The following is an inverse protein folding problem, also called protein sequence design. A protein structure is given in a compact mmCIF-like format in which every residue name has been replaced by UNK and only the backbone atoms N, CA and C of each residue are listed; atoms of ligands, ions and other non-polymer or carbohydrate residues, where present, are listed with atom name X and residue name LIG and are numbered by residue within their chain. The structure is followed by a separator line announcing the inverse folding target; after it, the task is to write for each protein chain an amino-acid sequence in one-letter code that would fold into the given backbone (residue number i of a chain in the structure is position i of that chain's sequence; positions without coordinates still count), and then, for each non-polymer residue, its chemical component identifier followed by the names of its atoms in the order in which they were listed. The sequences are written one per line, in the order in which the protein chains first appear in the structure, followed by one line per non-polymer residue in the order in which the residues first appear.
data_IF_914684290680
#
_entry.id   IF_914684290680
#
_cell.length_a   1.000
_cell.length_b   1.000
_cell.length_c   1.000
_cell.angle_alpha   90.00
_cell.angle_beta   90.00
_cell.angle_gamma   90.00
#
_symmetry.space_group_name_H-M   'P 1'
#
loop_
_entity.id
_entity.type
_entity.pdbx_description
1 polymer ?
#
# COMPACT_ATOMS: atom_id res chain seq x y z
N UNK A 1 -48.45 10.88 45.82
CA UNK A 1 -47.79 10.13 44.73
C UNK A 1 -47.72 10.40 43.44
N UNK A 2 -46.83 11.62 43.31
CA UNK A 2 -46.38 11.81 41.61
C UNK A 2 -45.18 11.89 41.11
N UNK A 3 -45.06 10.70 40.55
CA UNK A 3 -43.53 10.58 39.82
C UNK A 3 -43.81 11.02 38.46
N UNK A 4 -43.50 12.56 38.52
CA UNK A 4 -42.68 12.85 37.10
C UNK A 4 -41.97 12.22 36.15
N UNK A 5 -42.72 11.49 35.17
CA UNK A 5 -42.28 10.70 33.84
C UNK A 5 -41.46 11.85 33.02
N UNK A 6 -39.87 12.23 33.13
CA UNK A 6 -39.43 12.32 32.05
C UNK A 6 -39.45 11.96 30.96
N UNK A 7 -40.10 12.65 30.19
CA UNK A 7 -40.15 12.52 28.32
C UNK A 7 -39.43 13.32 28.07
N UNK A 8 -37.68 12.25 27.71
CA UNK A 8 -36.99 12.71 26.95
C UNK A 8 -37.54 12.36 25.48
N UNK A 9 -37.17 13.78 24.48
CA UNK A 9 -37.06 13.84 23.16
C UNK A 9 -36.98 12.32 22.64
N UNK A 10 -37.09 11.23 21.66
CA UNK A 10 -36.50 10.22 21.01
C UNK A 10 -35.14 10.82 20.31
N UNK A 11 -34.10 10.41 20.57
CA UNK A 11 -32.98 10.71 20.50
C UNK A 11 -33.08 10.37 18.55
N UNK A 12 -32.93 11.24 17.55
CA UNK A 12 -32.94 11.10 16.59
C UNK A 12 -31.93 9.69 15.86
N UNK A 13 -32.08 8.50 15.32
CA UNK A 13 -31.25 7.38 14.57
C UNK A 13 -30.68 7.71 13.85
N UNK A 14 -30.46 9.41 13.26
CA UNK A 14 -29.94 9.80 11.88
C UNK A 14 -29.05 10.71 12.57
N UNK A 15 -27.72 10.21 12.83
CA UNK A 15 -26.43 11.02 12.47
C UNK A 15 -25.12 10.57 13.56
N UNK A 16 -25.14 9.45 13.70
CA UNK A 16 -23.76 8.81 13.53
C UNK A 16 -23.33 8.79 12.06
N UNK A 17 -22.97 9.30 11.99
CA UNK A 17 -21.55 9.22 10.44
C UNK A 17 -20.30 9.80 11.39
N UNK A 18 -19.99 8.58 11.39
CA UNK A 18 -18.36 8.85 11.88
C UNK A 18 -17.62 9.56 11.21
N UNK A 19 -17.24 10.58 11.73
CA UNK A 19 -15.91 11.15 10.82
C UNK A 19 -14.99 10.44 10.53
N UNK A 20 -15.13 9.49 10.08
CA UNK A 20 -13.91 8.64 10.02
C UNK A 20 -12.64 9.37 9.62
N UNK A 21 -11.75 9.66 10.59
CA UNK A 21 -10.27 10.27 10.56
C UNK A 21 -9.66 8.74 9.21
N UNK A 22 -8.78 9.79 8.30
CA UNK A 22 -8.17 8.24 7.55
C UNK A 22 -7.58 7.05 8.37
N UNK A 23 -6.90 7.36 9.55
CA UNK A 23 -6.47 6.41 10.35
C UNK A 23 -7.27 5.67 11.00
N UNK A 24 -8.68 5.69 11.17
CA UNK A 24 -9.69 4.70 11.70
C UNK A 24 -10.04 4.01 10.59
N UNK A 25 -10.20 4.48 9.62
CA UNK A 25 -10.65 3.36 7.85
C UNK A 25 -9.06 2.58 7.88
N UNK A 26 -7.64 2.57 7.97
CA UNK A 26 -6.81 2.29 7.97
C UNK A 26 -6.74 0.83 8.97
N UNK A 27 -6.93 0.90 10.44
CA UNK A 27 -7.12 0.33 11.55
C UNK A 27 -8.09 -0.99 11.38
N UNK A 28 -9.45 -0.30 10.71
CA UNK A 28 -10.34 -0.89 10.04
C UNK A 28 -10.13 -1.99 9.04
N UNK A 29 -9.50 -1.47 8.14
CA UNK A 29 -8.94 -2.51 7.02
C UNK A 29 -8.04 -3.61 7.25
N UNK A 30 -7.21 -2.96 8.30
CA UNK A 30 -6.42 -4.12 8.80
C UNK A 30 -6.75 -4.94 9.37
N UNK A 31 -7.95 -4.30 10.79
CA UNK A 31 -8.54 -5.72 11.22
C UNK A 31 -9.49 -6.76 10.48
N UNK A 32 -10.28 -6.12 9.38
CA UNK A 32 -10.84 -7.13 8.62
C UNK A 32 -9.78 -8.15 7.66
N UNK A 33 -8.45 -7.58 7.46
CA UNK A 33 -7.59 -7.99 6.44
C UNK A 33 -7.44 -9.53 7.42
N UNK A 34 -6.56 -9.41 8.73
CA UNK A 34 -6.12 -10.07 9.69
C UNK A 34 -7.50 -11.45 10.04
N UNK A 35 -8.99 -10.73 10.20
CA UNK A 35 -9.70 -11.21 10.02
C UNK A 35 -9.99 -12.67 8.78
N UNK A 36 -10.09 -11.93 7.51
CA UNK A 36 -10.10 -12.82 6.61
C UNK A 36 -9.28 -13.85 6.27
N UNK A 37 -7.49 -13.37 6.73
CA UNK A 37 -6.79 -14.57 6.81
C UNK A 37 -7.07 -15.81 7.65
N UNK A 38 -7.26 -14.72 8.50
CA UNK A 38 -7.41 -15.94 9.93
C UNK A 38 -8.52 -17.31 9.37
N UNK A 39 -9.96 -15.99 9.01
CA UNK A 39 -11.04 -17.17 8.40
C UNK A 39 -9.97 -18.29 7.29
N UNK A 40 -9.58 -17.65 6.55
CA UNK A 40 -8.95 -18.61 5.55
C UNK A 40 -8.25 -19.78 5.48
N UNK A 41 -7.45 -19.42 7.15
CA UNK A 41 -6.27 -20.57 7.73
C UNK A 41 -7.37 -21.74 8.42
N UNK A 42 -8.74 -20.99 8.93
CA UNK A 42 -9.57 -21.76 9.74
C UNK A 42 -10.14 -22.72 8.39
N UNK A 43 -11.02 -22.26 6.93
CA UNK A 43 -11.38 -23.33 6.52
C UNK A 43 -10.21 -24.16 5.47
N UNK A 44 -9.14 -23.67 5.27
CA UNK A 44 -8.16 -24.74 4.78
C UNK A 44 -7.78 -25.71 5.68
N UNK A 45 -7.54 -25.59 6.97
CA UNK A 45 -7.61 -26.53 7.86
C UNK A 45 -8.92 -27.49 7.90
N UNK A 46 -10.16 -26.86 7.79
CA UNK A 46 -11.07 -28.13 8.28
C UNK A 46 -11.59 -28.59 6.56
N UNK A 47 -11.37 -28.11 5.60
CA UNK A 47 -10.90 -28.52 4.47
C UNK A 47 -9.94 -30.04 4.43
N UNK A 48 -8.81 -29.54 5.13
CA UNK A 48 -8.21 -31.02 4.74
C UNK A 48 -8.09 -31.50 6.20
N UNK A 49 -8.37 -31.41 6.90
CA UNK A 49 -9.40 -32.45 8.39
C UNK A 49 -10.15 -32.89 7.48
N UNK A 50 -10.80 -32.45 6.89
CA UNK A 50 -12.29 -33.33 6.33
C UNK A 50 -12.10 -34.29 4.99
N UNK A 51 -10.44 -33.81 4.64
CA UNK A 51 -10.26 -34.79 3.47
C UNK A 51 -9.84 -36.23 4.19
N UNK A 52 -9.02 -35.88 5.33
CA UNK A 52 -8.50 -36.91 6.00
C UNK A 52 -9.17 -38.01 6.82
N UNK A 53 -10.09 -37.33 6.86
CA UNK A 53 -11.49 -38.40 7.77
C UNK A 53 -12.11 -39.34 6.56
N UNK A 54 -12.64 -38.24 5.34
CA UNK A 54 -13.01 -39.10 4.28
C UNK A 54 -12.05 -39.68 3.99
N UNK A 55 -10.45 -40.08 3.54
CA UNK A 55 -9.47 -40.85 3.56
C UNK A 55 -9.46 -42.53 4.63
N UNK A 56 -9.57 -42.50 6.07
CA UNK A 56 -9.95 -42.47 6.98
C UNK A 56 -11.10 -43.83 6.74
N UNK A 57 -12.45 -42.86 6.12
CA UNK A 57 -13.32 -43.59 6.30
C UNK A 57 -13.44 -44.92 5.65
N UNK A 58 -12.67 -44.06 4.24
CA UNK A 58 -12.50 -44.91 2.69
C UNK A 58 -11.34 -46.69 3.16
N UNK A 59 -10.53 -46.12 4.28
CA UNK A 59 -9.93 -47.29 4.23
C UNK A 59 -10.60 -47.97 5.33
N UNK A 60 -11.34 -47.72 6.14
CA UNK A 60 -11.75 -48.56 7.68
C UNK A 60 -11.23 -47.95 8.57
N UNK A 61 -9.97 -47.22 8.53
CA UNK A 61 -9.13 -47.55 9.72
C UNK A 61 -9.79 -46.50 10.97
N UNK A 62 -9.71 -47.31 11.88
CA UNK A 62 -9.63 -46.39 13.36
C UNK A 62 -9.35 -44.88 13.19
N UNK A 63 -10.00 -43.94 13.99
CA UNK A 63 -9.02 -42.38 13.87
C UNK A 63 -8.82 -42.41 15.12
N UNK A 64 -7.71 -42.57 15.10
CA UNK A 64 -6.74 -42.13 16.35
C UNK A 64 -5.97 -40.59 17.34
N UNK A 65 -6.46 -39.57 15.98
CA UNK A 65 -6.14 -38.52 16.10
C UNK A 65 -6.34 -37.62 17.48
N UNK A 66 -7.14 -37.96 17.80
CA UNK A 66 -7.33 -37.88 19.41
C UNK A 66 -6.10 -38.08 20.51
N UNK A 67 -5.69 -39.36 20.22
CA UNK A 67 -4.45 -39.96 21.21
C UNK A 67 -2.83 -39.17 20.50
N UNK A 68 -2.70 -38.88 18.94
CA UNK A 68 -1.55 -37.64 18.90
C UNK A 68 -1.76 -36.20 20.12
N UNK A 69 -0.45 -36.18 20.12
CA UNK A 69 -0.12 -34.55 21.08
C UNK A 69 -0.55 -33.48 20.27
N UNK A 70 -1.05 -32.42 20.78
CA UNK A 70 -1.42 -31.51 20.79
C UNK A 70 -0.33 -30.86 19.95
N UNK A 71 1.10 -30.88 19.83
CA UNK A 71 2.00 -30.38 19.19
C UNK A 71 2.04 -30.93 17.98
N UNK A 72 1.45 -32.27 17.66
CA UNK A 72 1.47 -32.41 15.98
C UNK A 72 0.27 -32.16 15.12
N UNK A 73 -0.86 -31.56 15.40
CA UNK A 73 -2.07 -30.68 15.55
C UNK A 73 -1.47 -29.71 15.13
N UNK A 74 -2.18 -29.11 13.91
CA UNK A 74 -1.50 -27.79 12.61
C UNK A 74 -2.66 -26.88 13.33
N UNK A 75 -1.95 -25.43 13.57
CA UNK A 75 -2.70 -24.69 14.39
C UNK A 75 -3.62 -24.34 13.59
N UNK A 76 -4.75 -24.06 14.26
CA UNK A 76 -5.77 -23.18 13.31
C UNK A 76 -5.80 -21.96 13.87
N UNK A 77 -5.37 -21.25 13.78
CA UNK A 77 -5.12 -19.74 14.15
C UNK A 77 -3.93 -19.05 13.73
N UNK A 78 -4.06 -18.01 13.39
CA UNK A 78 -2.94 -16.99 14.13
C UNK A 78 -2.13 -16.94 15.25
N UNK A 79 -0.94 -17.21 15.06
CA UNK A 79 0.07 -17.23 16.26
C UNK A 79 0.50 -15.23 15.99
N UNK A 80 0.93 -14.89 17.79
CA UNK A 80 1.12 -13.54 17.85
C UNK A 80 2.22 -12.60 16.55
N UNK A 81 2.69 -13.82 16.25
CA UNK A 81 4.12 -13.50 15.48
C UNK A 81 3.80 -12.96 14.08
N UNK A 82 2.42 -14.15 13.51
CA UNK A 82 2.32 -13.81 12.05
C UNK A 82 1.01 -12.40 12.49
N UNK A 83 0.09 -12.45 13.12
CA UNK A 83 -0.92 -11.54 12.80
C UNK A 83 -0.08 -10.18 13.45
N UNK A 84 1.53 -10.10 14.15
CA UNK A 84 2.18 -8.69 13.94
C UNK A 84 2.88 -9.03 12.73
N UNK A 85 3.31 -9.61 11.80
CA UNK A 85 3.69 -9.66 10.46
C UNK A 85 2.61 -8.83 9.64
N UNK A 86 1.49 -9.69 9.95
CA UNK A 86 0.42 -9.08 9.03
C UNK A 86 0.10 -7.88 8.78
N UNK A 87 0.19 -6.99 10.36
CA UNK A 87 0.06 -5.72 10.18
C UNK A 87 1.08 -4.90 9.87
N UNK A 88 2.49 -5.06 10.07
CA UNK A 88 3.37 -4.76 9.37
C UNK A 88 3.82 -4.84 7.39
N UNK A 89 2.80 -5.50 7.18
CA UNK A 89 2.16 -5.66 5.70
C UNK A 89 1.32 -4.82 5.78
N UNK A 90 -0.04 -4.30 6.16
CA UNK A 90 -0.90 -3.70 6.22
C UNK A 90 -0.50 -2.69 6.08
N UNK A 91 0.37 -1.55 7.19
CA UNK A 91 1.31 -0.50 6.97
C UNK A 91 1.85 -0.21 5.74
N UNK A 92 2.48 -0.44 5.04
CA UNK A 92 2.38 -0.55 3.39
C UNK A 92 2.01 0.04 2.44
N UNK A 93 0.65 -0.80 2.52
CA UNK A 93 -0.36 -0.21 1.53
C UNK A 93 -1.26 0.77 1.66
N UNK A 94 -1.57 1.67 0.59
CA UNK A 94 -1.85 2.71 0.93
C UNK A 94 -3.57 2.45 0.56
N UNK A 95 -4.51 4.17 0.87
CA UNK A 95 -6.22 3.39 1.16
C UNK A 95 -6.60 3.02 -0.38
N UNK A 96 -6.05 3.71 -0.91
CA UNK A 96 -6.65 3.24 -2.87
C UNK A 96 -5.85 1.66 -3.31
N UNK A 97 -5.38 1.39 -2.54
CA UNK A 97 -4.41 -0.09 -3.03
C UNK A 97 -5.05 -1.42 -2.28
N UNK A 98 -6.08 -1.05 -1.62
CA UNK A 98 -6.31 -2.06 -0.74
C UNK A 98 -7.45 -3.33 -1.83
N UNK A 99 -8.16 -2.52 -2.44
CA UNK A 99 -8.54 -3.09 -3.47
C UNK A 99 -7.68 -4.37 -3.96
N UNK A 100 -6.94 -3.97 -4.95
CA UNK A 100 -5.90 -4.48 -5.82
C UNK A 100 -5.47 -6.12 -5.12
N UNK A 101 -4.91 -5.44 -3.87
CA UNK A 101 -4.30 -6.65 -2.75
C UNK A 101 -5.06 -7.33 -2.39
N UNK A 102 -6.29 -7.29 -1.87
CA UNK A 102 -7.30 -8.08 -1.65
C UNK A 102 -7.38 -9.13 -2.33
N UNK A 103 -7.58 -8.52 -4.16
CA UNK A 103 -7.92 -9.23 -5.52
C UNK A 103 -6.89 -10.29 -5.74
N UNK A 104 -6.01 -9.70 -5.72
CA UNK A 104 -4.46 -10.55 -5.90
C UNK A 104 -4.31 -11.64 -5.65
N UNK A 105 -4.36 -11.53 -3.73
CA UNK A 105 -4.44 -12.36 -2.57
C UNK A 105 -5.67 -13.12 -2.78
N UNK A 106 -6.70 -13.25 -3.05
CA UNK A 106 -7.86 -13.80 -2.96
C UNK A 106 -7.50 -14.76 -4.39
N UNK A 107 -7.04 -14.60 -5.64
CA UNK A 107 -6.53 -15.53 -7.12
C UNK A 107 -5.82 -16.44 -6.36
N UNK A 108 -4.66 -16.03 -5.57
CA UNK A 108 -3.65 -16.69 -4.96
C UNK A 108 -3.87 -18.20 -4.41
N UNK A 109 -4.95 -17.62 -3.17
CA UNK A 109 -4.69 -18.47 -2.40
C UNK A 109 -5.32 -19.73 -2.77
N UNK A 110 -6.57 -19.96 -4.13
CA UNK A 110 -7.16 -21.04 -4.65
C UNK A 110 -6.16 -22.13 -4.56
N UNK A 111 -4.66 -22.32 -4.87
CA UNK A 111 -3.86 -23.17 -5.24
C UNK A 111 -2.74 -23.28 -3.99
N UNK A 112 -3.21 -23.25 -2.85
CA UNK A 112 -2.20 -23.26 -1.35
C UNK A 112 -2.13 -24.75 -1.15
N UNK A 113 -1.38 -25.33 -0.99
CA UNK A 113 -0.90 -26.29 -0.45
C UNK A 113 -1.09 -26.62 1.35
N UNK A 114 0.00 -25.45 1.60
CA UNK A 114 0.40 -25.48 2.91
C UNK A 114 0.23 -24.56 3.60
N UNK A 115 -0.38 -24.25 5.44
CA UNK A 115 -1.40 -23.26 5.74
C UNK A 115 -0.32 -21.93 5.34
N UNK A 116 1.11 -22.12 6.08
CA UNK A 116 2.19 -20.93 5.75
C UNK A 116 2.26 -20.73 4.49
N UNK A 117 1.73 -20.55 3.64
CA UNK A 117 1.60 -20.40 1.70
C UNK A 117 0.68 -18.94 2.20
N UNK A 118 -0.27 -19.42 2.77
CA UNK A 118 -1.22 -18.86 2.76
C UNK A 118 -1.08 -16.98 3.28
N UNK A 119 -0.07 -16.56 4.30
CA UNK A 119 0.15 -15.60 4.41
C UNK A 119 1.68 -15.20 3.54
N UNK A 120 2.39 -16.16 2.77
CA UNK A 120 3.25 -16.07 1.99
C UNK A 120 2.27 -14.97 0.90
N UNK A 121 1.34 -16.31 0.24
CA UNK A 121 0.50 -15.47 -0.73
C UNK A 121 0.25 -14.06 -0.91
N UNK A 122 -0.53 -13.88 0.80
CA UNK A 122 -0.73 -12.68 0.99
C UNK A 122 0.90 -11.65 0.97
N UNK A 123 1.65 -11.98 1.68
CA UNK A 123 3.15 -11.07 1.57
C UNK A 123 3.41 -10.54 0.26
N UNK A 124 2.90 -12.04 -0.63
CA UNK A 124 3.87 -11.73 -2.15
C UNK A 124 3.06 -10.72 -3.00
N UNK A 125 1.53 -10.77 -2.62
CA UNK A 125 0.50 -9.75 -3.24
C UNK A 125 0.50 -8.66 -3.18
N UNK A 126 1.18 -8.57 -1.40
CA UNK A 126 1.27 -6.66 -1.11
C UNK A 126 2.68 -5.98 -1.40
N UNK A 127 3.62 -7.27 -1.56
CA UNK A 127 5.24 -6.67 -2.41
C UNK A 127 4.76 -6.80 -3.98
N UNK A 128 3.95 -7.33 -4.81
CA UNK A 128 3.64 -6.67 -5.84
C UNK A 128 3.26 -5.45 -6.29
N UNK A 129 2.36 -4.84 -5.32
CA UNK A 129 1.67 -3.60 -5.23
C UNK A 129 2.71 -2.47 -5.02
N UNK A 130 3.12 -2.49 -3.83
CA UNK A 130 4.37 -1.85 -3.41
C UNK A 130 5.18 -1.83 -4.60
N UNK A 131 6.01 -3.05 -5.05
CA UNK A 131 6.76 -2.57 -6.06
C UNK A 131 6.77 -2.19 -7.25
N UNK A 132 5.40 -2.15 -8.04
CA UNK A 132 4.07 -2.12 -9.16
C UNK A 132 4.15 -0.53 -9.17
N UNK A 133 3.93 0.30 -7.58
CA UNK A 133 3.95 1.67 -7.59
C UNK A 133 5.10 1.94 -7.15
N UNK A 134 6.50 1.27 -6.61
CA UNK A 134 8.03 1.70 -6.94
C UNK A 134 8.07 2.00 -8.45
N UNK A 135 7.78 1.25 -8.87
CA UNK A 135 8.32 1.41 -10.83
C UNK A 135 7.49 2.66 -11.37
N UNK A 136 6.44 2.91 -11.24
CA UNK A 136 5.58 4.18 -11.50
C UNK A 136 6.19 5.40 -11.37
N UNK A 137 6.32 5.48 -9.98
CA UNK A 137 7.16 6.72 -9.36
C UNK A 137 8.49 7.00 -9.85
N UNK A 138 9.41 5.65 -10.11
CA UNK A 138 10.39 5.83 -11.29
C UNK A 138 10.49 6.28 -12.15
N UNK A 139 9.46 5.73 -13.26
CA UNK A 139 9.51 6.15 -14.36
C UNK A 139 8.66 7.46 -14.75
N UNK A 140 7.90 8.33 -13.62
CA UNK A 140 7.40 9.89 -14.05
C UNK A 140 9.08 10.60 -13.45
N UNK A 141 9.40 10.11 -12.96
CA UNK A 141 11.10 10.83 -12.39
C UNK A 141 11.97 11.40 -13.63
N UNK A 142 11.89 10.29 -14.40
CA UNK A 142 12.93 9.99 -15.88
C UNK A 142 12.60 10.99 -16.62
N UNK A 143 10.89 10.53 -16.96
CA UNK A 143 9.94 11.79 -17.26
C UNK A 143 10.45 13.67 -17.51
N UNK A 144 10.29 13.49 -16.16
CA UNK A 144 10.26 15.06 -15.80
C UNK A 144 12.17 15.62 -15.96
N UNK A 145 12.82 14.52 -15.70
CA UNK A 145 14.45 14.84 -15.94
C UNK A 145 14.33 14.90 -17.28
N UNK A 146 13.89 14.07 -17.96
CA UNK A 146 14.04 14.23 -19.69
C UNK A 146 13.52 15.84 -20.05
N UNK A 147 12.27 16.07 -19.82
CA UNK A 147 11.55 17.19 -19.99
C UNK A 147 12.65 18.70 -19.42
N UNK A 148 13.18 18.33 -18.49
CA UNK A 148 13.39 19.67 -17.94
C UNK A 148 14.90 19.90 -18.29
N UNK A 149 15.38 18.43 -18.52
CA UNK A 149 16.77 19.09 -19.61
C UNK A 149 16.72 19.26 -20.97
N UNK A 150 15.53 19.15 -21.43
CA UNK A 150 15.20 19.38 -23.00
C UNK A 150 14.88 21.15 -22.58
N UNK A 151 14.20 21.38 -21.53
CA UNK A 151 14.00 22.99 -21.68
C UNK A 151 15.11 23.70 -21.09
N UNK A 152 15.91 22.82 -20.35
CA UNK A 152 17.32 23.88 -20.11
C UNK A 152 18.47 24.18 -21.26
N UNK A 153 18.54 22.63 -21.58
CA UNK A 153 18.98 22.59 -23.14
C UNK A 153 18.29 23.72 -24.04
N UNK A 154 17.37 24.25 -24.60
CA UNK A 154 16.68 24.89 -25.10
C UNK A 154 16.94 26.28 -24.66
N UNK A 155 16.68 26.72 -23.16
CA UNK A 155 17.42 27.81 -22.54
C UNK A 155 18.70 28.62 -22.65
N UNK A 156 19.41 27.94 -22.76
CA UNK A 156 20.68 27.65 -23.28
C UNK A 156 21.21 27.66 -24.76
N UNK A 157 20.83 27.57 -25.54
CA UNK A 157 20.62 28.27 -27.03
C UNK A 157 19.86 29.39 -26.81
N UNK A 158 18.75 29.63 -26.46
CA UNK A 158 18.61 30.99 -26.55
C UNK A 158 19.57 32.25 -25.57
N UNK A 159 20.13 32.04 -24.47
CA UNK A 159 21.12 32.68 -24.25
C UNK A 159 22.47 32.60 -25.00
N UNK A 160 22.74 31.47 -25.69
CA UNK A 160 24.11 32.25 -26.53
C UNK A 160 23.54 32.89 -27.86
N UNK A 161 22.77 33.04 -28.30
CA UNK A 161 22.26 33.97 -29.46
C UNK A 161 22.04 35.65 -28.61
N UNK A 162 22.07 35.57 -27.19
CA UNK A 162 21.78 37.24 -26.54
C UNK A 162 23.43 37.59 -26.65
N UNK A 163 24.07 36.64 -26.10
CA UNK A 163 25.32 37.27 -25.54
C UNK A 163 26.51 37.91 -27.23
N UNK A 164 26.24 37.04 -28.56
CA UNK A 164 26.73 37.50 -29.35
C UNK A 164 26.14 38.68 -29.87
N UNK A 165 25.23 39.74 -29.85
CA UNK A 165 24.59 40.74 -30.21
C UNK A 165 24.80 41.98 -29.59
N UNK A 166 26.32 42.10 -28.48
CA UNK A 166 27.08 42.89 -27.87
C UNK A 166 27.75 43.19 -27.42
N UNK A 167 28.72 42.85 -28.91
CA UNK A 167 30.04 43.29 -28.96
C UNK A 167 30.06 44.55 -30.24
N UNK A 168 29.78 45.53 -30.23
CA UNK A 168 30.26 46.42 -30.88
C UNK A 168 29.30 47.90 -30.12
N UNK A 169 29.74 48.58 -29.23
CA UNK A 169 30.39 50.04 -28.91
C UNK A 169 30.92 50.53 -28.55
N UNK A 170 31.85 50.75 -29.49
CA UNK A 170 33.57 51.59 -29.37
C UNK A 170 33.13 52.79 -28.73
N UNK A 171 34.75 53.38 -27.99
CA UNK A 171 34.07 54.37 -27.37
C UNK A 171 33.89 55.73 -27.53
N UNK A 172 33.45 56.25 -27.38
CA UNK A 172 33.53 58.16 -27.67
C UNK A 172 34.78 58.81 -27.50
N UNK A 173 35.00 59.90 -28.49
CA UNK A 173 35.92 60.83 -29.20
C UNK A 173 36.85 61.48 -28.14
N UNK A 174 38.11 61.81 -28.58
CA UNK A 174 39.25 62.55 -27.80
C UNK A 174 38.93 64.11 -28.14
N UNK A 175 38.77 64.84 -26.70
CA UNK A 175 38.52 66.01 -26.93
C UNK A 175 40.58 66.76 -27.73
N UNK A 176 40.48 67.88 -28.25
CA UNK A 176 41.11 68.46 -28.96
C UNK A 176 41.44 70.12 -28.33
N UNK A 177 42.33 69.93 -27.20
CA UNK A 177 42.57 71.65 -26.85
C UNK A 177 43.29 72.52 -27.91
N UNK A 178 42.85 73.88 -28.26
CA UNK A 178 43.95 74.33 -29.08
C UNK A 178 44.56 75.44 -28.13
N UNK A 179 45.86 75.22 -28.87
CA UNK A 179 47.39 76.14 -28.49
C UNK A 179 46.82 77.42 -29.08
N UNK A 180 46.49 78.52 -28.24
CA UNK A 180 47.01 80.17 -29.19
C UNK A 180 48.07 81.24 -28.69
N UNK A 181 49.12 80.92 -29.08
CA UNK A 181 50.43 81.70 -28.71
C UNK A 181 50.69 82.60 -30.02
N UNK A 182 50.59 84.14 -28.98
CA UNK A 182 51.41 85.13 -29.53
C UNK A 182 50.84 85.87 -28.87
#
# INVERSE_FOLDING_TARGET
MYWFRSQDPPRSARSYVPTSTNHDSEVLMTDLVLSEIQNEIIRFEETREKRRQEALREARTPDYSWLMDWKVKSKKFLNFKESAEIETLCNKIRPCEWKEVILNWRGRITTVEFRDEIINEFRAAVYEVVNSRCRREISLIRETEEATQSTISSARSVTELSVRNLSFRSPSPKYQEPHEVV
#
